data_IF_047838947253
#
_entry.id   IF_047838947253
#
_cell.length_a   1.000
_cell.length_b   1.000
_cell.length_c   1.000
_cell.angle_alpha   90.00
_cell.angle_beta   90.00
_cell.angle_gamma   90.00
#
_symmetry.space_group_name_H-M   'P 1'
#
loop_
_entity.id
_entity.type
_entity.pdbx_description
1 polymer ?
#
# COMPACT_ATOMS: atom_id res chain seq x y z
N UNK A 1 -59.43 29.70 -43.29
CA UNK A 1 -58.16 28.66 -43.51
C UNK A 1 -57.95 27.29 -44.16
N UNK A 2 -57.76 26.67 -45.34
CA UNK A 2 -58.27 25.38 -45.57
C UNK A 2 -56.96 24.73 -45.03
N UNK A 3 -56.66 24.19 -43.92
CA UNK A 3 -55.84 23.07 -43.76
C UNK A 3 -55.42 21.80 -44.80
N UNK A 4 -54.42 21.71 -45.11
CA UNK A 4 -54.09 21.08 -46.71
C UNK A 4 -54.14 19.85 -46.29
N UNK A 5 -54.43 18.95 -47.04
CA UNK A 5 -54.56 17.73 -46.81
C UNK A 5 -53.22 16.82 -46.97
N UNK A 6 -52.41 17.62 -46.85
CA UNK A 6 -50.93 17.33 -46.93
C UNK A 6 -50.10 17.40 -45.10
N UNK A 7 -51.24 18.38 -44.36
CA UNK A 7 -51.00 18.71 -43.16
C UNK A 7 -51.77 17.42 -42.59
N UNK A 8 -52.83 16.59 -42.89
CA UNK A 8 -53.56 15.60 -42.50
C UNK A 8 -52.40 14.24 -42.57
N UNK A 9 -51.85 13.89 -43.78
CA UNK A 9 -50.48 13.16 -44.45
C UNK A 9 -49.66 13.30 -43.34
N UNK A 10 -49.27 14.09 -43.19
CA UNK A 10 -47.99 14.47 -41.93
C UNK A 10 -48.65 14.23 -40.41
N UNK A 11 -49.34 14.84 -40.28
CA UNK A 11 -50.29 14.53 -38.54
C UNK A 11 -50.45 12.95 -38.83
N UNK A 12 -50.66 12.24 -39.75
CA UNK A 12 -51.01 10.23 -39.76
C UNK A 12 -49.66 10.02 -39.70
N UNK A 13 -48.63 10.26 -40.33
CA UNK A 13 -47.13 10.10 -40.37
C UNK A 13 -47.02 10.21 -38.91
N UNK A 14 -46.93 11.33 -38.56
CA UNK A 14 -46.21 11.47 -37.03
C UNK A 14 -47.31 10.56 -36.16
N UNK A 15 -48.33 10.15 -36.15
CA UNK A 15 -48.75 9.23 -34.96
C UNK A 15 -49.25 7.66 -35.98
N UNK A 16 -48.60 7.71 -37.32
CA UNK A 16 -48.07 6.22 -37.30
C UNK A 16 -46.01 6.04 -36.64
N UNK A 17 -45.53 6.85 -36.63
CA UNK A 17 -44.10 6.61 -36.25
C UNK A 17 -45.07 6.44 -34.51
N UNK A 18 -45.10 7.65 -33.90
CA UNK A 18 -45.72 6.88 -32.33
C UNK A 18 -46.68 5.72 -32.45
N UNK A 19 -47.34 5.21 -33.23
CA UNK A 19 -47.77 4.39 -32.79
C UNK A 19 -46.92 3.03 -32.85
N UNK A 20 -45.81 2.94 -33.94
CA UNK A 20 -44.94 2.03 -34.17
C UNK A 20 -43.77 2.08 -33.37
N UNK A 21 -43.74 2.96 -31.72
CA UNK A 21 -42.84 2.98 -31.19
C UNK A 21 -43.03 2.09 -30.06
N UNK A 22 -44.10 1.84 -29.89
CA UNK A 22 -44.33 -0.16 -28.71
C UNK A 22 -43.38 -1.05 -29.14
N UNK A 23 -43.33 -1.15 -30.63
CA UNK A 23 -42.46 -2.76 -31.21
C UNK A 23 -41.39 -2.95 -31.40
N UNK A 24 -40.54 -1.99 -31.24
CA UNK A 24 -39.10 -1.99 -31.42
C UNK A 24 -39.17 -2.62 -29.71
N UNK A 25 -39.25 -4.23 -29.53
CA UNK A 25 -38.22 -4.74 -28.94
C UNK A 25 -37.89 -5.77 -29.74
N UNK A 26 -36.25 -5.26 -29.35
CA UNK A 26 -34.88 -6.50 -29.95
C UNK A 26 -34.96 -6.61 -31.35
N UNK A 27 -34.69 -5.89 -32.41
CA UNK A 27 -34.87 -6.19 -33.79
C UNK A 27 -33.07 -5.95 -34.09
N UNK A 28 -33.21 -7.14 -34.58
CA UNK A 28 -30.92 -7.28 -35.24
C UNK A 28 -31.61 -8.00 -36.55
N UNK A 29 -31.13 -7.91 -37.55
CA UNK A 29 -30.54 -8.03 -39.25
C UNK A 29 -29.49 -9.00 -38.58
N UNK A 30 -29.69 -10.35 -38.54
CA UNK A 30 -28.62 -11.11 -39.09
C UNK A 30 -28.79 -12.06 -40.42
N UNK A 31 -27.59 -12.30 -41.09
CA UNK A 31 -27.06 -12.66 -42.08
C UNK A 31 -25.77 -13.71 -42.03
N UNK A 32 -25.82 -14.79 -42.37
CA UNK A 32 -26.37 -15.62 -43.13
C UNK A 32 -27.66 -16.42 -41.98
N UNK A 33 -27.19 -16.48 -40.87
CA UNK A 33 -27.87 -17.35 -39.75
C UNK A 33 -28.71 -15.94 -39.12
N UNK A 34 -29.78 -16.47 -38.09
CA UNK A 34 -30.02 -15.96 -36.66
C UNK A 34 -28.92 -15.85 -35.47
N UNK A 35 -28.18 -16.99 -35.39
CA UNK A 35 -26.94 -17.10 -34.50
C UNK A 35 -25.22 -16.59 -34.43
N UNK A 36 -25.03 -16.48 -36.02
CA UNK A 36 -23.81 -16.51 -36.59
C UNK A 36 -24.09 -15.50 -37.91
N UNK A 37 -22.94 -14.99 -38.03
CA UNK A 37 -22.29 -14.24 -39.14
C UNK A 37 -22.03 -12.76 -39.26
N UNK A 38 -23.14 -11.85 -39.51
CA UNK A 38 -22.94 -10.37 -39.31
C UNK A 38 -24.15 -9.86 -38.96
N UNK A 39 -24.26 -9.17 -37.37
CA UNK A 39 -25.21 -9.15 -36.79
C UNK A 39 -25.79 -6.82 -37.24
N UNK A 40 -26.82 -6.66 -37.37
CA UNK A 40 -26.94 -5.07 -37.27
C UNK A 40 -28.07 -5.00 -35.95
N UNK A 41 -27.99 -4.48 -34.79
CA UNK A 41 -28.99 -4.49 -34.26
C UNK A 41 -28.41 -4.93 -32.86
N UNK A 42 -29.74 -5.32 -31.85
CA UNK A 42 -29.38 -6.06 -30.61
C UNK A 42 -29.64 -7.76 -30.92
N UNK A 43 -28.78 -8.44 -31.50
CA UNK A 43 -29.30 -9.41 -31.39
C UNK A 43 -28.57 -10.35 -29.93
N UNK A 44 -29.34 -11.25 -29.76
CA UNK A 44 -29.01 -11.95 -28.34
C UNK A 44 -28.42 -13.82 -28.76
N UNK A 45 -27.80 -14.03 -28.26
CA UNK A 45 -26.86 -15.51 -28.39
C UNK A 45 -26.40 -15.59 -29.88
N UNK A 46 -25.48 -14.92 -30.21
CA UNK A 46 -25.01 -14.69 -31.71
C UNK A 46 -23.39 -14.51 -31.50
N UNK A 47 -23.03 -15.28 -32.59
CA UNK A 47 -21.63 -15.42 -33.08
C UNK A 47 -21.00 -14.69 -34.31
N UNK A 48 -20.44 -13.63 -34.27
CA UNK A 48 -19.60 -13.40 -35.54
C UNK A 48 -19.14 -12.00 -35.12
N UNK A 49 -19.79 -10.92 -36.23
CA UNK A 49 -19.42 -9.27 -36.06
C UNK A 49 -20.86 -8.90 -36.12
N UNK A 50 -20.91 -8.14 -35.14
CA UNK A 50 -22.24 -7.15 -34.43
C UNK A 50 -22.34 -5.47 -34.74
N UNK A 51 -22.61 -4.83 -35.34
CA UNK A 51 -22.73 -3.74 -34.98
C UNK A 51 -24.28 -3.44 -34.32
N UNK A 52 -24.09 -2.30 -33.27
CA UNK A 52 -25.21 -2.37 -32.77
C UNK A 52 -25.06 -0.75 -32.38
N UNK A 53 -26.47 -0.16 -32.14
CA UNK A 53 -26.27 1.10 -31.29
C UNK A 53 -26.49 1.09 -29.98
N UNK A 54 -26.94 0.50 -29.44
CA UNK A 54 -27.35 0.38 -27.74
C UNK A 54 -27.19 -1.17 -27.41
N UNK A 55 -26.03 -1.64 -26.50
CA UNK A 55 -26.59 -2.82 -25.98
C UNK A 55 -27.60 -3.36 -24.90
N UNK A 56 -28.66 -4.24 -24.99
CA UNK A 56 -29.47 -4.70 -23.82
C UNK A 56 -29.44 -6.15 -24.06
N UNK A 57 -29.38 -7.20 -22.45
CA UNK A 57 -29.78 -8.34 -22.48
C UNK A 57 -28.56 -9.31 -23.78
N UNK A 58 -28.00 -9.31 -23.74
CA UNK A 58 -26.92 -10.00 -24.84
C UNK A 58 -27.10 -11.41 -25.20
N UNK A 59 -27.26 -11.90 -24.09
CA UNK A 59 -27.27 -13.72 -24.06
C UNK A 59 -25.75 -13.82 -23.92
N UNK A 60 -25.32 -14.95 -24.75
CA UNK A 60 -23.95 -14.95 -25.32
C UNK A 60 -23.34 -14.41 -26.43
N UNK A 61 -22.54 -13.71 -26.73
CA UNK A 61 -22.04 -13.03 -27.63
C UNK A 61 -20.27 -13.13 -27.45
N UNK A 62 -20.35 -13.72 -29.28
CA UNK A 62 -19.16 -14.45 -29.77
C UNK A 62 -18.46 -13.53 -30.36
N UNK A 63 -17.56 -12.81 -30.98
CA UNK A 63 -16.79 -12.05 -31.77
C UNK A 63 -16.68 -10.57 -31.59
N UNK A 64 -16.65 -9.99 -32.60
CA UNK A 64 -16.15 -8.24 -32.49
C UNK A 64 -17.70 -7.67 -32.33
N UNK A 65 -18.10 -6.86 -31.28
CA UNK A 65 -19.03 -6.20 -31.45
C UNK A 65 -18.67 -4.61 -31.23
N UNK A 66 -19.24 -3.55 -31.58
CA UNK A 66 -19.29 -2.15 -32.06
C UNK A 66 -19.90 -1.70 -31.34
N UNK A 67 -20.56 -1.27 -30.29
CA UNK A 67 -21.49 -0.61 -29.93
C UNK A 67 -21.15 1.36 -30.07
N UNK A 68 -22.64 1.92 -30.30
CA UNK A 68 -22.70 3.39 -30.40
C UNK A 68 -22.84 4.18 -29.41
N UNK A 69 -23.53 3.57 -28.21
CA UNK A 69 -24.20 4.39 -27.46
C UNK A 69 -24.35 3.64 -25.49
N UNK A 70 -25.10 3.97 -24.71
CA UNK A 70 -24.49 3.65 -23.71
C UNK A 70 -25.75 2.53 -23.39
N UNK A 71 -25.00 1.37 -22.77
CA UNK A 71 -26.08 0.65 -22.32
C UNK A 71 -27.48 0.03 -21.73
N UNK A 72 -28.30 -0.31 -21.77
CA UNK A 72 -29.39 -0.34 -20.82
C UNK A 72 -29.26 -0.58 -19.62
N UNK A 73 -30.20 -0.06 -18.92
CA UNK A 73 -29.47 -0.07 -17.11
C UNK A 73 -29.64 -1.62 -16.64
N UNK A 74 -30.01 -2.57 -17.17
CA UNK A 74 -30.20 -4.08 -17.05
C UNK A 74 -29.19 -4.41 -18.20
N UNK A 75 -28.26 -4.48 -18.20
CA UNK A 75 -27.50 -5.54 -19.35
C UNK A 75 -27.20 -6.85 -18.74
N UNK A 76 -27.18 -7.79 -18.78
CA UNK A 76 -26.66 -9.11 -18.41
C UNK A 76 -26.28 -10.01 -20.38
N UNK A 77 -25.45 -10.85 -19.83
CA UNK A 77 -24.93 -11.68 -20.48
C UNK A 77 -22.87 -12.01 -20.52
N UNK A 78 -23.04 -12.29 -21.65
CA UNK A 78 -20.99 -13.14 -21.68
C UNK A 78 -20.89 -12.68 -22.66
N UNK A 79 -19.73 -11.42 -22.74
CA UNK A 79 -19.52 -11.22 -24.52
C UNK A 79 -17.77 -12.06 -24.19
N UNK A 80 -17.52 -12.58 -24.88
CA UNK A 80 -16.40 -12.81 -25.48
C UNK A 80 -15.62 -12.92 -26.87
N UNK A 81 -14.57 -11.91 -26.60
CA UNK A 81 -13.88 -11.27 -27.99
C UNK A 81 -13.42 -9.75 -28.26
N UNK A 82 -13.73 -9.02 -29.20
CA UNK A 82 -13.07 -8.15 -29.34
C UNK A 82 -14.15 -6.71 -29.31
N UNK A 83 -14.68 -6.08 -27.76
CA UNK A 83 -15.72 -5.02 -28.11
C UNK A 83 -14.86 -3.18 -28.54
N UNK A 84 -15.12 -3.06 -28.91
CA UNK A 84 -15.17 -1.41 -29.69
C UNK A 84 -16.62 -0.47 -28.62
N UNK A 85 -16.54 0.24 -27.97
CA UNK A 85 -17.97 0.90 -28.53
C UNK A 85 -17.45 2.83 -27.72
N UNK A 86 -18.33 3.68 -28.28
CA UNK A 86 -18.59 5.30 -28.04
C UNK A 86 -18.26 5.53 -26.79
N UNK A 87 -19.59 5.08 -26.07
CA UNK A 87 -19.31 5.42 -24.24
C UNK A 87 -18.62 4.19 -23.89
N UNK A 88 -18.76 2.57 -24.68
CA UNK A 88 -17.75 1.27 -23.75
C UNK A 88 -18.45 0.14 -23.64
N UNK A 89 -18.19 -0.63 -24.00
CA UNK A 89 -18.82 -2.59 -24.31
C UNK A 89 -19.18 -2.35 -22.50
N UNK A 90 -20.24 -3.00 -22.74
CA UNK A 90 -20.83 -3.12 -21.21
C UNK A 90 -21.82 -4.83 -21.55
N UNK A 91 -21.34 -5.63 -20.31
CA UNK A 91 -21.83 -6.92 -20.42
C UNK A 91 -21.64 -7.63 -18.61
N UNK A 92 -22.53 -8.01 -18.64
CA UNK A 92 -22.33 -9.09 -17.27
C UNK A 92 -20.61 -9.61 -17.32
N UNK A 93 -20.56 -10.46 -18.12
CA UNK A 93 -18.67 -10.95 -18.50
C UNK A 93 -18.39 -10.56 -19.46
N UNK A 94 -16.67 -9.83 -19.50
CA UNK A 94 -15.92 -9.47 -20.38
C UNK A 94 -15.47 -9.96 -20.75
N UNK A 95 -14.87 -10.44 -21.82
CA UNK A 95 -13.59 -11.53 -22.23
C UNK A 95 -12.93 -11.41 -23.32
N UNK A 96 -11.65 -10.48 -23.26
CA UNK A 96 -10.92 -10.80 -24.46
C UNK A 96 -10.29 -9.17 -24.70
N UNK A 97 -10.90 -8.34 -25.08
CA UNK A 97 -10.12 -7.31 -25.91
C UNK A 97 -11.06 -6.38 -25.63
N UNK A 98 -11.49 -5.36 -24.93
CA UNK A 98 -12.19 -4.05 -24.67
C UNK A 98 -11.74 -2.74 -24.86
N UNK A 99 -12.29 -2.24 -25.94
CA UNK A 99 -11.87 -0.57 -26.38
C UNK A 99 -13.05 0.30 -26.16
N UNK A 100 -12.86 1.30 -25.24
CA UNK A 100 -14.22 1.80 -24.47
C UNK A 100 -13.29 3.47 -24.58
N UNK A 101 -14.64 4.30 -25.66
CA UNK A 101 -14.08 5.65 -25.96
C UNK A 101 -14.71 6.53 -24.35
N UNK A 102 -15.29 5.70 -23.53
CA UNK A 102 -15.50 6.68 -22.41
C UNK A 102 -15.16 5.92 -21.20
N UNK A 103 -15.60 4.43 -21.16
CA UNK A 103 -15.33 3.58 -20.31
C UNK A 103 -15.43 2.09 -20.58
N UNK A 104 -14.52 1.31 -19.79
CA UNK A 104 -15.43 -0.23 -19.77
C UNK A 104 -15.76 -0.79 -18.73
N UNK A 105 -16.96 -1.25 -18.37
CA UNK A 105 -17.53 -1.50 -17.56
C UNK A 105 -18.67 -3.51 -17.73
N UNK A 106 -17.78 -3.99 -16.31
CA UNK A 106 -18.16 -5.58 -16.14
C UNK A 106 -19.31 -5.61 -14.95
N UNK A 107 -20.38 -6.46 -15.11
CA UNK A 107 -21.25 -5.87 -13.62
C UNK A 107 -20.93 -7.02 -12.93
N UNK A 108 -19.81 -8.21 -13.22
CA UNK A 108 -19.18 -9.55 -12.63
C UNK A 108 -18.02 -9.09 -12.77
N UNK A 109 -17.38 -9.63 -13.76
CA UNK A 109 -15.56 -10.45 -14.51
C UNK A 109 -15.69 -9.58 -15.65
N UNK A 110 -14.44 -8.76 -15.51
CA UNK A 110 -13.67 -8.33 -17.00
C UNK A 110 -12.18 -9.07 -17.19
N UNK A 111 -12.13 -9.76 -18.00
CA UNK A 111 -11.01 -10.72 -18.34
C UNK A 111 -10.06 -10.48 -19.83
N UNK A 112 -8.85 -9.78 -19.52
CA UNK A 112 -8.15 -10.01 -20.97
C UNK A 112 -7.62 -8.00 -20.94
N UNK A 113 -7.58 -7.45 -22.50
CA UNK A 113 -7.11 -6.01 -21.86
C UNK A 113 -8.50 -4.40 -22.49
N UNK A 114 -7.87 -4.28 -21.51
CA UNK A 114 -9.19 -3.23 -21.12
C UNK A 114 -8.71 -1.75 -21.44
N UNK A 115 -9.14 -0.54 -22.28
CA UNK A 115 -8.65 0.40 -22.83
C UNK A 115 -10.48 1.46 -22.52
N UNK A 116 -10.35 2.33 -21.57
CA UNK A 116 -10.98 3.36 -21.17
C UNK A 116 -10.50 4.57 -21.02
N UNK A 117 -11.54 6.33 -21.51
CA UNK A 117 -10.59 7.07 -21.84
C UNK A 117 -11.09 7.71 -20.18
N UNK A 118 -12.05 7.48 -19.49
CA UNK A 118 -11.78 7.70 -18.31
C UNK A 118 -11.71 6.77 -17.34
N UNK A 119 -12.48 5.20 -17.36
CA UNK A 119 -12.63 4.13 -16.52
C UNK A 119 -12.37 3.17 -17.48
N UNK A 120 -12.02 1.98 -16.31
CA UNK A 120 -11.98 0.70 -16.72
C UNK A 120 -12.34 -0.15 -15.27
N UNK A 121 -13.31 -0.83 -15.24
CA UNK A 121 -13.72 -1.71 -14.07
C UNK A 121 -14.83 -2.91 -14.22
N UNK A 122 -15.14 -3.50 -12.96
CA UNK A 122 -16.02 -4.53 -12.75
C UNK A 122 -16.98 -4.40 -11.35
N UNK A 123 -17.95 -4.62 -11.05
CA UNK A 123 -18.51 -5.07 -9.60
C UNK A 123 -18.00 -6.21 -8.87
N UNK A 124 -17.17 -7.38 -9.52
CA UNK A 124 -16.14 -8.21 -8.86
C UNK A 124 -14.75 -8.63 -9.01
N UNK A 125 -14.25 -8.84 -9.98
CA UNK A 125 -13.31 -9.16 -10.63
C UNK A 125 -12.65 -8.77 -11.51
N UNK A 126 -11.80 -8.13 -12.13
CA UNK A 126 -10.81 -7.46 -13.38
C UNK A 126 -9.82 -8.16 -13.10
N UNK A 127 -9.46 -8.85 -14.61
CA UNK A 127 -8.26 -9.59 -14.81
C UNK A 127 -7.29 -9.09 -16.36
N UNK A 128 -5.92 -8.76 -16.40
CA UNK A 128 -5.23 -8.60 -17.48
C UNK A 128 -4.91 -7.34 -17.40
N UNK A 129 -4.49 -6.52 -19.00
CA UNK A 129 -4.63 -5.24 -18.66
C UNK A 129 -5.29 -4.12 -18.66
N UNK A 130 -5.62 -3.19 -18.00
CA UNK A 130 -6.19 -2.58 -17.52
C UNK A 130 -5.77 -1.01 -17.71
N UNK A 131 -6.23 -0.15 -18.97
CA UNK A 131 -5.86 1.54 -18.52
C UNK A 131 -6.78 1.91 -18.50
N UNK A 132 -6.73 2.67 -17.76
CA UNK A 132 -8.14 3.64 -17.47
C UNK A 132 -7.52 5.02 -16.94
N UNK A 133 -8.04 6.15 -18.20
CA UNK A 133 -7.32 7.52 -18.13
C UNK A 133 -7.52 8.19 -17.07
N UNK A 134 -8.82 7.53 -15.76
CA UNK A 134 -8.98 8.45 -14.57
C UNK A 134 -8.53 7.42 -13.28
N UNK A 135 -9.36 5.70 -13.76
CA UNK A 135 -9.20 4.93 -12.62
C UNK A 135 -9.28 4.14 -13.44
N UNK A 136 -8.87 2.88 -12.92
CA UNK A 136 -8.97 1.41 -13.13
C UNK A 136 -9.82 0.50 -11.22
N UNK A 137 -10.27 -0.12 -11.34
CA UNK A 137 -11.20 -0.51 -10.05
C UNK A 137 -11.83 -1.91 -10.07
N UNK A 138 -11.76 -2.38 -9.35
CA UNK A 138 -12.86 -3.48 -9.34
C UNK A 138 -12.88 -3.56 -7.85
N UNK A 139 -15.01 -3.88 -7.96
CA UNK A 139 -15.38 -3.85 -6.43
C UNK A 139 -14.89 -5.15 -5.44
N UNK A 140 -14.60 -6.11 -5.80
CA UNK A 140 -13.38 -7.34 -5.00
C UNK A 140 -12.32 -7.72 -5.52
N UNK A 141 -11.73 -7.66 -6.82
CA UNK A 141 -10.14 -8.23 -6.83
C UNK A 141 -9.69 -7.96 -8.27
N UNK A 142 -8.60 -6.89 -8.33
CA UNK A 142 -8.06 -6.27 -9.41
C UNK A 142 -6.64 -7.27 -9.60
N UNK A 143 -6.38 -7.74 -10.52
CA UNK A 143 -5.25 -8.73 -10.95
C UNK A 143 -5.03 -8.47 -12.21
N UNK A 144 -3.28 -7.67 -11.97
CA UNK A 144 -2.71 -8.30 -13.45
C UNK A 144 -2.14 -6.89 -13.91
N UNK A 145 -1.74 -5.82 -15.04
CA UNK A 145 -1.42 -4.68 -14.80
C UNK A 145 -1.98 -3.92 -15.20
N UNK A 146 -2.05 -2.70 -14.40
CA UNK A 146 -3.24 -1.54 -13.85
C UNK A 146 -2.70 -0.29 -13.93
N UNK A 147 -3.28 0.62 -15.15
CA UNK A 147 -2.97 1.86 -14.62
C UNK A 147 -4.05 3.05 -14.69
N UNK A 148 -4.31 3.56 -13.80
CA UNK A 148 -5.18 4.93 -13.17
C UNK A 148 -4.37 6.21 -13.38
N UNK A 149 -5.12 7.15 -14.24
CA UNK A 149 -4.85 8.33 -14.11
C UNK A 149 -4.75 9.02 -12.96
N UNK A 150 -5.34 9.04 -12.07
CA UNK A 150 -5.64 9.44 -11.14
C UNK A 150 -5.71 8.05 -9.73
N UNK A 151 -6.31 7.00 -10.21
CA UNK A 151 -6.30 5.82 -8.84
C UNK A 151 -6.30 4.48 -9.49
N UNK A 152 -5.74 3.39 -8.54
CA UNK A 152 -6.27 2.09 -9.17
C UNK A 152 -6.21 1.67 -7.61
N UNK A 153 -7.59 0.91 -7.73
CA UNK A 153 -8.38 0.42 -6.40
C UNK A 153 -8.89 -0.50 -6.63
N UNK A 154 -8.79 -1.94 -5.35
CA UNK A 154 -10.16 -2.75 -5.23
C UNK A 154 -10.83 -2.83 -4.15
N UNK A 155 -11.99 -3.41 -3.67
CA UNK A 155 -12.42 -3.13 -2.59
C UNK A 155 -11.79 -4.55 -1.55
N UNK A 156 -11.47 -5.39 -2.19
CA UNK A 156 -10.69 -6.34 -1.53
C UNK A 156 -9.06 -6.65 -1.64
N UNK A 157 -8.92 -7.44 -2.82
CA UNK A 157 -7.56 -7.27 -3.02
C UNK A 157 -7.08 -6.87 -4.37
N UNK A 158 -5.78 -6.24 -4.46
CA UNK A 158 -5.03 -5.53 -5.31
C UNK A 158 -4.08 -6.47 -5.51
N UNK A 159 -4.00 -7.01 -6.95
CA UNK A 159 -2.50 -7.97 -7.41
C UNK A 159 -1.91 -7.63 -8.54
N UNK A 160 -0.67 -7.52 -8.67
CA UNK A 160 0.06 -7.03 -9.90
C UNK A 160 1.01 -5.89 -9.69
N UNK A 161 0.72 -5.65 -11.12
CA UNK A 161 1.40 -4.11 -11.43
C UNK A 161 0.45 -2.78 -11.44
N UNK A 162 0.79 -1.92 -10.41
CA UNK A 162 -0.61 -1.08 -10.01
C UNK A 162 0.43 0.39 -10.07
N UNK A 163 -0.43 1.21 -11.19
CA UNK A 163 0.43 2.45 -11.13
C UNK A 163 -0.80 3.50 -11.06
N UNK A 164 -0.85 4.08 -9.89
CA UNK A 164 -2.12 5.21 -9.74
C UNK A 164 -1.36 6.42 -9.78
N UNK A 165 -1.62 7.81 -10.48
CA UNK A 165 -1.65 8.64 -10.45
C UNK A 165 -1.50 9.81 -9.10
N UNK A 166 -2.56 9.59 -8.89
CA UNK A 166 -2.56 9.87 -6.79
C UNK A 166 -3.22 9.12 -5.98
N UNK A 167 -2.95 7.70 -6.19
CA UNK A 167 -3.32 6.67 -4.96
C UNK A 167 -3.33 5.21 -6.06
N UNK A 168 -2.47 3.86 -4.93
CA UNK A 168 -3.17 2.83 -4.88
C UNK A 168 -3.84 1.99 -3.87
N UNK A 169 -4.57 1.68 -3.96
CA UNK A 169 -5.43 1.33 -2.69
C UNK A 169 -5.82 -0.04 -2.95
N UNK A 170 -6.29 -1.08 -1.62
CA UNK A 170 -6.85 -2.16 -1.69
C UNK A 170 -7.82 -2.01 -0.30
N UNK A 171 -8.96 -3.11 -0.08
CA UNK A 171 -10.07 -2.53 1.06
C UNK A 171 -9.04 -3.41 2.36
N UNK A 172 -8.64 -4.77 1.62
CA UNK A 172 -7.46 -5.72 2.49
C UNK A 172 -6.19 -5.77 1.74
N UNK A 173 -5.91 -6.52 0.42
CA UNK A 173 -4.10 -6.96 0.51
C UNK A 173 -3.93 -6.03 -0.54
N UNK A 174 -2.84 -5.68 -0.80
CA UNK A 174 -2.40 -4.34 -1.62
C UNK A 174 -0.48 -5.46 -2.35
N UNK A 175 -0.71 -6.37 -3.08
CA UNK A 175 0.23 -7.47 -3.67
C UNK A 175 1.03 -7.17 -4.45
N UNK A 176 2.26 -6.71 -4.62
CA UNK A 176 3.45 -7.05 -5.88
C UNK A 176 3.77 -5.51 -6.24
N UNK A 177 3.89 -4.82 -7.34
CA UNK A 177 4.41 -3.52 -7.83
C UNK A 177 3.52 -2.64 -7.71
N UNK A 178 3.44 -1.33 -6.50
CA UNK A 178 2.62 -0.43 -6.16
C UNK A 178 3.25 0.87 -6.05
N UNK A 179 2.55 1.84 -7.05
CA UNK A 179 3.13 3.22 -7.33
C UNK A 179 1.59 4.34 -7.06
N UNK A 180 1.97 4.70 -6.11
CA UNK A 180 0.92 5.76 -5.81
C UNK A 180 1.51 7.06 -5.40
N UNK A 181 0.98 7.97 -6.19
CA UNK A 181 2.03 9.51 -6.59
C UNK A 181 1.35 10.22 -5.43
N UNK A 182 0.39 9.93 -4.51
CA UNK A 182 0.45 10.46 -3.17
C UNK A 182 0.60 9.80 -2.34
N UNK A 183 -0.41 8.66 -2.27
CA UNK A 183 -0.11 7.69 -1.09
C UNK A 183 -0.64 5.92 -1.64
N UNK A 184 -0.19 5.15 -1.16
CA UNK A 184 0.09 3.67 -1.68
C UNK A 184 -1.00 3.11 -0.11
N UNK A 185 -1.81 2.21 -0.29
CA UNK A 185 -3.07 1.78 1.12
C UNK A 185 -3.66 0.54 1.16
N UNK A 186 -3.26 -0.14 2.13
CA UNK A 186 -4.59 -1.07 2.18
C UNK A 186 -4.68 -1.84 4.15
N UNK A 187 -5.92 -1.98 3.68
CA UNK A 187 -6.40 -2.53 5.20
C UNK A 187 -5.91 -3.47 5.55
N UNK A 188 -5.44 -4.26 5.27
CA UNK A 188 -4.87 -5.23 5.82
C UNK A 188 -3.48 -5.38 5.81
N UNK A 189 -2.86 -5.84 4.90
CA UNK A 189 -1.35 -6.34 4.42
C UNK A 189 -0.88 -5.97 3.04
N UNK A 190 0.49 -4.90 3.11
CA UNK A 190 1.05 -4.55 1.67
C UNK A 190 1.93 -5.38 1.88
N UNK A 191 2.38 -6.03 0.40
CA UNK A 191 3.14 -6.94 0.32
C UNK A 191 3.94 -6.50 -1.28
N UNK A 192 5.40 -6.66 -1.12
CA UNK A 192 5.86 -6.53 -2.18
C UNK A 192 6.90 -5.28 -2.81
N UNK A 193 6.78 -4.23 -3.47
CA UNK A 193 7.08 -3.16 -3.61
C UNK A 193 6.26 -2.14 -3.51
N UNK A 194 6.28 -1.02 -2.70
CA UNK A 194 5.23 0.19 -2.57
C UNK A 194 6.30 1.67 -2.61
N UNK A 195 5.96 2.32 -3.16
CA UNK A 195 6.62 3.90 -3.57
C UNK A 195 5.04 4.90 -3.04
N UNK A 196 5.02 5.57 -2.81
CA UNK A 196 4.63 6.84 -3.08
C UNK A 196 5.13 7.91 -2.19
N UNK A 197 4.76 9.23 -2.54
CA UNK A 197 5.29 10.42 -2.03
C UNK A 197 5.18 10.77 -0.59
N UNK A 198 3.97 10.71 -0.44
CA UNK A 198 3.02 11.06 1.24
C UNK A 198 3.28 9.77 2.04
N UNK A 199 2.16 8.70 1.50
CA UNK A 199 2.69 7.16 2.61
C UNK A 199 2.45 6.40 2.01
N UNK A 200 3.09 5.96 2.79
CA UNK A 200 2.71 3.98 2.35
C UNK A 200 2.00 3.09 3.66
N UNK A 201 1.26 2.99 3.71
CA UNK A 201 0.49 2.64 5.05
C UNK A 201 -0.45 1.30 4.98
N UNK A 202 -0.40 0.24 6.29
CA UNK A 202 -0.89 -1.11 6.15
C UNK A 202 -2.13 -1.31 7.51
N UNK A 203 -3.18 -1.45 7.67
CA UNK A 203 -3.75 -2.08 8.62
C UNK A 203 -2.83 -3.11 9.36
N UNK A 204 -2.45 -3.77 8.82
CA UNK A 204 -1.60 -5.22 9.74
C UNK A 204 -0.17 -4.96 9.28
N UNK A 205 -0.22 -5.71 8.67
CA UNK A 205 1.49 -5.95 7.89
C UNK A 205 1.83 -5.18 6.74
N UNK A 206 3.21 -4.56 6.49
CA UNK A 206 4.07 -3.86 5.63
C UNK A 206 5.16 -5.19 5.17
N UNK A 207 5.23 -5.86 4.50
CA UNK A 207 6.16 -6.61 3.72
C UNK A 207 6.86 -6.46 2.37
N UNK A 208 8.50 -6.24 2.51
CA UNK A 208 8.78 -6.15 1.38
C UNK A 208 10.30 -4.56 1.05
N UNK A 209 10.09 -4.11 -0.16
CA UNK A 209 10.69 -2.45 0.24
C UNK A 209 9.27 -2.15 -0.45
N UNK A 210 9.53 -0.65 1.13
CA UNK A 210 8.16 0.17 1.23
C UNK A 210 9.55 1.60 0.70
N UNK A 211 9.26 2.59 0.07
CA UNK A 211 9.69 3.96 -0.31
C UNK A 211 8.39 4.66 -0.31
N UNK A 212 8.54 6.10 1.11
CA UNK A 212 7.66 7.06 0.87
C UNK A 212 8.63 8.51 1.24
N UNK A 213 8.72 9.46 0.64
CA UNK A 213 8.69 11.25 1.12
C UNK A 213 8.72 11.50 2.35
N UNK A 214 7.11 10.64 3.14
CA UNK A 214 6.90 11.45 4.64
C UNK A 214 6.70 10.00 5.20
N UNK A 215 5.97 9.04 5.37
CA UNK A 215 5.58 7.95 6.48
C UNK A 215 5.82 6.76 5.90
N UNK A 216 6.07 5.59 5.92
CA UNK A 216 5.66 4.20 6.24
C UNK A 216 5.86 3.92 7.79
N UNK A 217 4.19 3.43 7.27
CA UNK A 217 3.47 2.36 8.95
C UNK A 217 2.91 1.34 8.26
N UNK A 218 2.45 0.32 9.80
CA UNK A 218 1.61 -1.03 9.80
C UNK A 218 1.44 -0.28 11.38
N UNK A 219 -0.29 -0.96 11.24
CA UNK A 219 -0.59 -1.03 12.89
C UNK A 219 0.12 -2.39 13.48
N UNK A 220 0.32 -3.46 12.73
CA UNK A 220 1.06 -4.87 13.65
C UNK A 220 2.71 -4.51 13.17
N UNK A 221 3.13 -5.20 11.93
CA UNK A 221 4.30 -5.69 11.76
C UNK A 221 4.98 -4.78 10.21
N UNK A 222 5.86 -4.08 10.20
CA UNK A 222 6.85 -4.09 9.26
C UNK A 222 7.93 -4.80 9.25
N UNK A 223 8.39 -5.14 8.00
CA UNK A 223 8.97 -6.11 7.56
C UNK A 223 9.87 -5.71 6.23
N UNK A 224 11.40 -5.71 5.92
CA UNK A 224 12.19 -6.02 4.83
C UNK A 224 12.95 -4.45 4.93
N UNK A 225 12.74 -3.87 3.82
CA UNK A 225 13.65 -2.35 3.71
C UNK A 225 12.10 -1.51 3.44
N UNK A 226 12.25 -0.55 4.46
CA UNK A 226 11.47 0.43 5.16
C UNK A 226 12.09 2.37 4.56
N UNK A 227 11.77 2.57 3.70
CA UNK A 227 12.73 4.33 4.02
C UNK A 227 11.42 5.34 3.85
N UNK A 228 11.09 5.58 5.13
CA UNK A 228 10.00 6.84 5.31
C UNK A 228 10.88 8.21 5.58
N UNK A 229 10.58 9.27 4.21
CA UNK A 229 11.47 10.65 4.59
C UNK A 229 11.58 11.18 6.25
N UNK A 230 10.10 11.57 6.20
CA UNK A 230 9.84 12.06 8.11
C UNK A 230 9.91 10.33 9.24
N UNK A 231 8.96 9.54 8.79
CA UNK A 231 8.74 8.21 9.66
C UNK A 231 8.80 7.38 9.31
N UNK A 232 9.02 6.54 9.88
CA UNK A 232 9.04 4.70 10.01
C UNK A 232 8.52 4.08 11.11
N UNK A 233 7.18 3.36 11.50
CA UNK A 233 6.38 3.08 12.32
C UNK A 233 5.67 1.71 12.42
N UNK A 234 5.43 1.20 13.31
CA UNK A 234 4.94 -0.38 13.89
C UNK A 234 4.47 -0.10 15.39
N UNK A 235 2.94 -0.83 14.95
CA UNK A 235 2.63 -1.31 16.18
C UNK A 235 2.95 -1.82 17.24
N UNK A 236 3.25 -3.17 16.73
CA UNK A 236 4.22 -4.44 16.96
C UNK A 236 5.39 -4.26 16.58
N UNK A 237 6.18 -5.33 15.67
CA UNK A 237 7.46 -5.29 15.61
C UNK A 237 8.05 -4.64 14.10
N UNK A 238 9.04 -4.37 14.03
CA UNK A 238 9.97 -3.54 13.03
C UNK A 238 10.97 -5.06 12.81
N UNK A 239 10.93 -5.56 11.77
CA UNK A 239 11.89 -6.42 11.58
C UNK A 239 12.84 -5.74 10.03
N UNK A 240 14.22 -5.44 9.65
CA UNK A 240 15.02 -5.53 8.66
C UNK A 240 15.86 -3.88 8.60
N UNK A 241 15.41 -3.35 7.62
CA UNK A 241 16.69 -2.13 7.28
C UNK A 241 15.37 -1.10 6.97
N UNK A 242 15.78 -0.19 8.65
CA UNK A 242 14.49 1.14 8.58
C UNK A 242 15.41 2.44 8.12
N UNK A 243 14.93 3.10 7.67
CA UNK A 243 15.54 4.65 7.31
C UNK A 243 14.91 5.49 7.44
N UNK A 244 15.01 7.08 8.43
CA UNK A 244 13.79 7.90 8.13
C UNK A 244 14.74 9.38 8.78
N UNK A 245 14.23 9.97 8.30
CA UNK A 245 15.05 11.52 8.88
C UNK A 245 14.65 12.09 10.22
N UNK A 246 13.33 11.90 10.87
CA UNK A 246 12.89 12.01 12.18
C UNK A 246 12.99 11.01 12.65
N UNK A 247 12.31 10.13 12.59
CA UNK A 247 11.81 9.18 13.76
C UNK A 247 11.63 7.71 12.91
N UNK A 248 12.25 6.40 13.69
CA UNK A 248 11.94 5.17 13.65
C UNK A 248 11.61 4.26 15.08
N UNK A 249 10.26 3.73 14.94
CA UNK A 249 10.09 3.03 16.24
C UNK A 249 8.47 2.01 16.24
N UNK A 250 8.45 1.18 16.75
CA UNK A 250 8.01 -0.29 17.11
C UNK A 250 7.28 -0.03 18.76
N UNK A 251 5.96 -0.40 18.87
CA UNK A 251 5.25 -0.44 19.86
C UNK A 251 5.83 -1.78 20.82
N UNK A 252 6.49 -2.63 20.23
CA UNK A 252 6.97 -4.09 20.22
C UNK A 252 8.78 -3.87 20.33
N UNK A 253 9.24 -4.48 19.84
CA UNK A 253 10.48 -4.66 19.39
C UNK A 253 10.85 -4.52 17.87
N UNK A 254 12.08 -3.62 17.50
CA UNK A 254 13.10 -3.18 16.93
C UNK A 254 14.12 -4.26 16.30
N UNK A 255 14.65 -4.90 15.27
CA UNK A 255 15.36 -5.74 14.72
C UNK A 255 16.06 -5.75 13.60
N UNK A 256 17.65 -5.18 13.63
CA UNK A 256 18.22 -5.10 12.46
C UNK A 256 18.50 -3.74 12.58
N UNK A 257 18.45 -3.38 11.40
CA UNK A 257 19.41 -1.82 10.93
C UNK A 257 18.70 -0.99 11.21
N UNK A 258 18.75 0.08 11.87
CA UNK A 258 17.73 1.16 12.36
C UNK A 258 18.63 2.52 11.81
N UNK A 259 18.08 3.50 11.13
CA UNK A 259 18.54 4.93 11.24
C UNK A 259 17.40 6.13 11.19
N UNK A 260 17.75 7.14 12.38
CA UNK A 260 16.60 8.14 12.28
C UNK A 260 17.56 9.27 12.61
N UNK A 261 17.18 10.48 11.85
CA UNK A 261 17.61 11.62 12.26
C UNK A 261 17.80 12.05 13.64
N UNK A 262 16.19 11.97 14.15
CA UNK A 262 16.01 12.24 15.60
C UNK A 262 16.03 10.90 16.44
N UNK A 263 15.04 10.05 16.56
CA UNK A 263 15.11 9.20 17.49
C UNK A 263 14.70 7.76 16.90
N UNK A 264 15.37 7.22 17.55
CA UNK A 264 15.05 5.05 17.54
C UNK A 264 14.53 5.16 18.87
N UNK A 265 13.23 4.15 18.61
CA UNK A 265 12.58 3.37 20.22
C UNK A 265 11.95 2.56 19.82
N UNK A 266 11.90 1.56 20.87
CA UNK A 266 11.03 0.14 20.86
C UNK A 266 10.40 0.42 22.38
N UNK A 267 9.24 -0.33 21.93
CA UNK A 267 8.90 -0.59 23.53
C UNK A 267 8.85 -1.22 24.53
N UNK A 268 9.54 -2.71 24.00
CA UNK A 268 10.01 -3.46 24.65
C UNK A 268 11.41 -3.67 24.44
N UNK A 269 11.76 -3.78 22.93
CA UNK A 269 13.81 -4.08 22.54
C UNK A 269 13.88 -3.68 21.45
N UNK A 270 15.22 -2.92 21.37
CA UNK A 270 16.16 -2.47 20.02
C UNK A 270 17.30 -3.82 20.01
N UNK A 271 17.33 -4.30 19.11
CA UNK A 271 18.23 -5.87 18.63
C UNK A 271 18.70 -5.22 17.53
N UNK A 272 20.24 -5.15 17.55
CA UNK A 272 20.92 -4.82 15.98
C UNK A 272 21.30 -3.55 16.16
N UNK A 273 21.30 -3.15 15.01
CA UNK A 273 22.18 -1.91 14.93
C UNK A 273 21.23 -0.88 14.92
N UNK A 274 21.53 0.17 15.84
CA UNK A 274 20.74 1.36 15.79
C UNK A 274 21.52 2.99 16.27
N UNK A 275 21.42 3.69 14.88
CA UNK A 275 21.84 4.96 14.80
C UNK A 275 20.60 6.09 14.84
N UNK A 276 20.57 6.76 15.85
CA UNK A 276 19.83 7.96 16.03
C UNK A 276 20.46 9.28 16.68
N UNK A 277 20.19 10.55 15.36
CA UNK A 277 20.51 11.75 15.63
C UNK A 277 20.66 12.28 17.16
N UNK A 278 19.55 12.11 18.01
CA UNK A 278 19.63 12.88 19.34
C UNK A 278 19.33 11.35 20.10
N UNK A 279 18.40 10.59 20.11
CA UNK A 279 18.12 9.87 21.33
C UNK A 279 17.82 8.07 20.56
N UNK A 280 18.04 7.05 21.51
CA UNK A 280 17.82 6.09 21.37
C UNK A 280 17.47 5.15 22.93
N UNK A 281 16.53 4.67 22.44
CA UNK A 281 16.04 3.76 23.87
C UNK A 281 14.61 2.98 23.50
N UNK A 282 14.60 1.60 24.64
CA UNK A 282 13.90 0.42 25.02
C UNK A 282 14.33 -0.28 26.22
N UNK A 283 13.17 -0.92 26.73
CA UNK A 283 13.64 -1.47 27.70
C UNK A 283 15.20 -2.48 27.79
N UNK A 284 15.09 -3.14 26.85
CA UNK A 284 16.27 -3.83 26.06
C UNK A 284 16.77 -3.67 25.40
N UNK A 285 18.12 -2.80 25.27
CA UNK A 285 18.77 -2.89 24.36
C UNK A 285 19.78 -4.27 24.19
N UNK A 286 20.18 -4.58 22.73
CA UNK A 286 21.01 -5.68 22.14
C UNK A 286 22.07 -5.18 21.15
N UNK A 287 23.09 -5.17 21.19
CA UNK A 287 24.10 -4.73 19.84
C UNK A 287 24.81 -3.50 19.84
N UNK A 288 24.74 -2.76 18.92
CA UNK A 288 25.31 -1.66 18.71
C UNK A 288 24.41 -0.63 18.68
N UNK A 289 24.73 0.43 19.31
CA UNK A 289 23.79 1.75 19.71
C UNK A 289 24.89 2.94 19.38
N UNK A 290 24.38 3.93 18.53
CA UNK A 290 24.92 5.30 18.35
C UNK A 290 23.63 6.65 18.88
N UNK A 291 24.00 7.12 19.43
CA UNK A 291 22.99 8.44 20.14
C UNK A 291 23.55 9.17 21.02
N UNK A 292 23.71 10.78 20.99
CA UNK A 292 23.48 11.48 21.83
C UNK A 292 22.85 10.85 23.31
N UNK A 293 22.13 10.50 23.38
CA UNK A 293 21.24 10.16 24.82
C UNK A 293 21.29 8.50 24.36
N UNK A 294 21.29 7.36 24.88
CA UNK A 294 21.02 6.06 25.01
C UNK A 294 20.07 6.07 26.64
N UNK A 295 18.92 5.32 26.91
CA UNK A 295 18.27 4.86 27.81
C UNK A 295 17.44 3.70 27.41
N UNK A 296 17.55 3.03 28.51
CA UNK A 296 17.30 1.51 28.83
C UNK A 296 17.27 1.64 30.32
N UNK A 297 16.82 0.00 30.41
CA UNK A 297 16.81 -0.94 31.81
C UNK A 297 18.15 -1.83 31.54
N UNK A 298 17.86 -2.16 30.92
CA UNK A 298 19.12 -3.84 30.49
C UNK A 298 20.01 -3.20 29.14
N UNK A 299 21.17 -3.56 29.10
CA UNK A 299 22.10 -3.07 27.83
C UNK A 299 22.82 -4.33 27.72
N UNK A 300 22.81 -4.58 26.87
CA UNK A 300 23.88 -5.66 26.08
C UNK A 300 24.83 -5.07 24.56
N UNK A 301 25.90 -4.79 24.60
CA UNK A 301 26.80 -4.57 23.60
C UNK A 301 27.76 -3.38 23.53
N UNK A 302 27.63 -2.66 22.63
CA UNK A 302 28.50 -1.26 22.14
C UNK A 302 27.74 -0.14 22.09
N UNK A 303 27.72 0.95 23.35
CA UNK A 303 27.63 1.69 23.50
C UNK A 303 28.16 3.33 23.00
N UNK A 304 27.62 3.94 21.84
CA UNK A 304 28.59 5.45 21.74
C UNK A 304 27.15 5.93 22.23
N UNK A 305 27.63 7.15 23.07
CA UNK A 305 26.47 7.61 23.76
C UNK A 305 27.48 9.33 24.17
N UNK A 306 27.86 9.94 22.99
CA UNK A 306 28.66 11.03 23.52
C UNK A 306 28.24 12.05 24.50
N UNK A 307 26.92 12.51 24.75
CA UNK A 307 26.56 12.40 25.76
C UNK A 307 26.07 12.11 27.31
N UNK A 308 25.05 11.48 27.45
CA UNK A 308 24.70 10.50 28.27
C UNK A 308 24.02 9.43 27.95
N UNK A 309 24.53 8.08 29.01
CA UNK A 309 24.13 6.56 29.16
C UNK A 309 23.41 6.54 30.07
N UNK A 310 22.07 5.97 29.93
CA UNK A 310 21.09 5.49 31.23
C UNK A 310 20.47 4.14 31.25
N UNK A 311 21.37 3.79 32.61
CA UNK A 311 20.55 2.36 32.82
C UNK A 311 19.91 2.34 34.05
N UNK A 312 18.67 2.13 33.78
CA UNK A 312 17.55 2.16 35.12
C UNK A 312 17.09 0.50 35.88
N UNK A 313 18.56 0.34 36.80
CA UNK A 313 17.80 -0.34 37.69
C UNK A 313 18.49 -1.80 37.28
N UNK A 314 18.72 -2.32 35.92
CA UNK A 314 18.98 -3.26 35.28
C UNK A 314 20.18 -3.66 34.89
N UNK A 315 20.65 -4.16 34.14
CA UNK A 315 22.15 -4.81 33.93
C UNK A 315 22.65 -4.16 32.61
N UNK A 316 23.71 -3.78 33.05
CA UNK A 316 24.46 -2.98 31.79
C UNK A 316 25.88 -4.12 31.69
N UNK A 317 25.45 -4.53 30.35
CA UNK A 317 26.55 -5.32 29.78
C UNK A 317 27.59 -5.01 28.57
N UNK A 318 28.72 -4.89 28.57
CA UNK A 318 29.21 -4.90 26.61
C UNK A 318 30.27 -3.54 27.64
N UNK A 319 30.37 -2.70 26.50
CA UNK A 319 31.42 -1.58 26.39
C UNK A 319 30.56 -0.29 25.85
N UNK A 320 30.72 0.68 27.12
CA UNK A 320 30.18 2.18 26.40
C UNK A 320 30.97 3.63 26.76
N UNK A 321 30.76 4.12 25.55
CA UNK A 321 31.95 5.22 25.77
C UNK A 321 31.30 6.92 25.41
N UNK A 322 30.72 7.71 26.73
CA UNK A 322 29.65 8.80 26.90
C UNK A 322 30.52 9.40 27.61
N UNK A 323 30.07 10.82 27.70
CA UNK A 323 30.26 12.13 28.94
C UNK A 323 30.05 11.48 30.35
N UNK A 324 28.82 10.63 29.90
CA UNK A 324 28.07 10.80 31.65
C UNK A 324 27.45 9.26 31.30
N UNK A 325 28.22 8.37 32.29
CA UNK A 325 27.45 7.27 32.31
C UNK A 325 26.79 6.52 33.51
N UNK A 326 25.80 6.56 33.65
CA UNK A 326 24.63 6.71 34.78
C UNK A 326 24.11 5.16 34.94
N UNK A 327 24.69 3.92 35.24
CA UNK A 327 24.23 2.69 35.94
C UNK A 327 23.28 2.51 36.86
N UNK A 328 22.07 2.24 37.19
CA UNK A 328 21.53 2.40 38.78
C UNK A 328 21.67 0.78 38.97
N UNK A 329 22.42 -0.10 38.39
CA UNK A 329 22.02 -1.36 38.62
C UNK A 329 23.51 -1.89 38.24
N UNK A 330 23.94 -3.34 37.48
CA UNK A 330 24.75 -4.39 37.64
C UNK A 330 25.99 -3.55 36.16
N UNK A 331 27.08 -3.04 36.27
CA UNK A 331 27.57 -2.83 35.82
C UNK A 331 28.94 -4.08 35.57
N UNK A 332 28.90 -4.46 34.16
CA UNK A 332 29.46 -6.04 33.66
C UNK A 332 30.44 -4.91 32.53
N UNK A 333 31.52 -4.98 32.32
CA UNK A 333 32.28 -4.40 31.32
C UNK A 333 32.74 -3.06 31.32
N UNK A 334 33.49 -2.67 30.45
CA UNK A 334 34.02 -1.48 30.57
C UNK A 334 33.45 0.14 30.35
N UNK A 335 33.14 1.02 31.02
CA UNK A 335 32.84 2.23 31.00
C UNK A 335 33.74 3.14 30.77
N UNK A 336 33.81 3.90 29.47
CA UNK A 336 34.71 5.08 29.36
C UNK A 336 33.76 6.45 29.00
N UNK A 337 34.40 7.28 29.93
CA UNK A 337 33.39 8.34 29.97
C UNK A 337 34.09 9.64 30.90
N UNK A 338 34.09 11.02 31.32
CA UNK A 338 34.03 11.86 31.59
C UNK A 338 33.82 11.65 32.91
N UNK A 339 32.43 11.16 33.55
CA UNK A 339 31.44 10.93 34.79
C UNK A 339 31.18 9.00 34.09
N UNK A 340 31.79 8.23 35.07
CA UNK A 340 31.13 7.05 35.17
C UNK A 340 30.45 6.51 36.75
N UNK A 341 29.00 6.36 36.80
CA UNK A 341 28.54 5.84 37.76
C UNK A 341 27.90 4.52 38.01
N UNK A 342 28.20 3.47 39.22
CA UNK A 342 27.85 2.51 38.79
C UNK A 342 27.27 2.39 40.43
N UNK A 343 26.24 1.76 40.44
CA UNK A 343 25.36 1.11 42.07
C UNK A 343 26.25 -0.19 41.79
N UNK A 344 26.39 -1.20 41.05
CA UNK A 344 27.06 -2.30 41.64
C UNK A 344 28.13 -2.40 40.81
N UNK A 345 29.16 -2.40 40.47
CA UNK A 345 30.28 -2.15 39.85
C UNK A 345 31.07 -3.83 39.66
N UNK A 346 31.10 -4.44 38.50
CA UNK A 346 31.42 -5.91 38.57
C UNK A 346 32.60 -5.72 37.42
N UNK A 347 32.53 -4.74 36.42
CA UNK A 347 33.26 -4.93 35.24
C UNK A 347 35.05 -2.86 35.79
N UNK A 348 34.84 -2.54 34.76
CA UNK A 348 35.94 -1.77 34.84
C UNK A 348 35.62 -0.23 34.52
N UNK A 349 36.02 1.02 35.12
CA UNK A 349 35.76 2.20 34.49
C UNK A 349 37.10 2.96 34.44
N UNK A 350 36.49 3.86 33.29
CA UNK A 350 38.08 4.41 32.60
C UNK A 350 37.40 5.95 32.45
N UNK A 351 37.84 6.84 33.49
CA UNK A 351 37.30 8.06 33.38
C UNK A 351 37.80 9.76 34.69
N UNK A 352 37.69 10.64 34.16
CA UNK A 352 37.94 11.61 34.89
C UNK A 352 37.49 11.56 36.44
N UNK A 353 36.07 10.90 36.56
CA UNK A 353 35.35 10.43 38.07
C UNK A 353 34.58 9.66 38.04
N UNK A 354 35.27 8.51 38.63
CA UNK A 354 34.47 7.11 38.65
C UNK A 354 34.02 6.66 39.99
N UNK A 355 33.02 6.33 39.90
CA UNK A 355 32.24 6.44 41.41
C UNK A 355 31.37 4.96 41.31
N UNK A 356 31.66 4.12 42.26
CA UNK A 356 31.53 2.85 42.27
C UNK A 356 30.26 2.88 43.92
N UNK A 357 29.53 2.51 44.12
CA UNK A 357 28.52 2.85 45.03
C UNK A 357 28.98 1.43 45.98
N UNK A 358 29.13 0.35 45.47
CA UNK A 358 29.30 -0.77 46.11
C UNK A 358 31.27 -1.04 46.44
N UNK A 359 32.02 -0.30 46.26
CA UNK A 359 32.62 -0.69 46.67
C UNK A 359 32.86 0.31 48.16
N UNK A 360 34.30 -0.30 49.16
CA UNK A 360 34.61 0.28 50.40
C UNK A 360 35.10 1.69 50.02
N UNK A 361 34.68 2.43 51.76
CA UNK A 361 34.71 3.97 51.57
C UNK A 361 35.65 4.63 50.60
N UNK A 362 37.52 4.31 51.17
CA UNK A 362 38.34 4.86 50.36
C UNK A 362 38.35 5.03 48.27
N UNK A 363 37.52 3.47 47.97
CA UNK A 363 37.37 3.07 46.75
C UNK A 363 35.86 3.75 45.93
N UNK A 364 35.40 4.41 46.52
CA UNK A 364 33.80 4.91 45.82
C UNK A 364 33.85 5.31 45.18
N UNK A 365 35.55 6.52 45.30
CA UNK A 365 35.10 7.41 43.91
C UNK A 365 37.16 7.57 43.60
N UNK A 366 37.11 7.28 42.68
CA UNK A 366 39.03 7.31 42.08
C UNK A 366 38.12 7.80 40.95
N UNK A 367 39.74 8.66 41.03
CA UNK A 367 40.26 9.56 39.35
C UNK A 367 40.64 8.29 38.81
N UNK A 368 40.68 8.88 37.42
CA UNK A 368 41.39 7.95 36.04
C UNK A 368 40.82 6.50 36.07
N UNK A 369 40.53 5.65 36.89
CA UNK A 369 39.84 4.25 36.97
C UNK A 369 39.49 3.77 37.67
N UNK A 370 37.96 2.82 37.85
CA UNK A 370 37.96 2.05 39.28
C UNK A 370 37.49 0.68 38.83
N UNK A 371 37.15 -0.29 39.48
CA UNK A 371 37.12 -1.53 39.76
C UNK A 371 36.61 -2.38 40.95
N UNK A 372 36.03 -3.20 40.79
CA UNK A 372 35.10 -4.28 42.10
C UNK A 372 36.73 -4.59 42.90
N UNK A 373 36.77 -3.92 43.94
CA UNK A 373 37.53 -4.20 45.12
C UNK A 373 36.90 -5.42 46.31
N UNK A 374 35.93 -5.40 46.58
CA UNK A 374 35.10 -6.41 47.24
C UNK A 374 35.72 -7.99 47.04
#
# INVERSE_FOLDING_TARGET
MKVSKVFYAFLTACLFSLVTYPLLNAQALNIPSRTWGLSIGNSQDFTGFRLNFRDKDIGTLKGVNVTFWKPAKNYTGDFTGVGLGLVGPAAENLKGIMIGGIAVQAKSTLTGLSVGLIAVGAERSVKGINIGGIAAGAGEELRGLNFGGLAVGAGEELFGINIGGLACGAGEDLRGLNIGGFACGAGQSMKGISAAIFACGAGEDLQGFTLSAFACGAGENVKGITIGGFAVGAGQDMEGISASMFAAGAGGSVRGFTVAGFAVGAGEQLKGISIAGIAAGAPDVKGFTSAPFIGCENYQGIALAPLYLKVKGGEFKGVSVSSFNRVLGDQKGLNIGIINFASDLKGFQLGVLNIAASNPGWSRILPIFNKNFR
#
